data_IF_208383929434
#
_entry.id   IF_208383929434
#
_cell.length_a   1.000
_cell.length_b   1.000
_cell.length_c   1.000
_cell.angle_alpha   90.00
_cell.angle_beta   90.00
_cell.angle_gamma   90.00
#
_symmetry.space_group_name_H-M   'P 1'
#
loop_
_entity.id
_entity.type
_entity.pdbx_description
1 polymer ?
#
# COMPACT_ATOMS: atom_id res chain seq x y z
N UNK A 1 -9.61 -15.39 0.82
CA UNK A 1 -9.57 -16.43 2.01
C UNK A 1 -8.72 -17.53 1.33
N UNK A 2 -8.04 -17.93 2.07
CA UNK A 2 -6.93 -18.87 2.02
C UNK A 2 -7.61 -20.34 1.83
N UNK A 3 -7.13 -21.09 0.59
CA UNK A 3 -8.15 -22.68 0.64
C UNK A 3 -6.66 -23.23 0.09
N UNK A 4 -6.43 -24.53 0.95
CA UNK A 4 -5.60 -25.28 0.18
C UNK A 4 -5.28 -25.95 -1.25
N UNK A 5 -6.76 -25.34 -2.07
CA UNK A 5 -6.21 -25.76 -3.32
C UNK A 5 -5.51 -24.98 -4.01
N UNK A 6 -5.41 -23.43 -3.90
CA UNK A 6 -4.70 -22.72 -4.32
C UNK A 6 -3.33 -23.38 -4.87
N UNK A 7 -2.82 -24.58 -4.08
CA UNK A 7 -1.20 -24.88 -4.52
C UNK A 7 -1.12 -26.39 -4.63
N UNK A 8 0.01 -26.59 -5.78
CA UNK A 8 -0.45 -27.67 -5.73
C UNK A 8 0.63 -29.11 -4.57
N UNK A 9 0.24 -30.44 -5.36
CA UNK A 9 0.35 -30.83 -4.15
C UNK A 9 2.00 -30.72 -3.30
N UNK A 10 2.73 -30.15 -4.15
CA UNK A 10 4.13 -29.63 -3.62
C UNK A 10 4.36 -28.42 -3.11
N UNK A 11 4.05 -27.82 -2.74
CA UNK A 11 3.70 -26.57 -2.05
C UNK A 11 3.10 -26.91 -0.68
N UNK A 12 3.49 -25.90 0.42
CA UNK A 12 2.87 -26.16 1.88
C UNK A 12 1.64 -25.16 1.34
N UNK A 13 0.58 -26.13 2.43
CA UNK A 13 -0.80 -25.95 2.61
C UNK A 13 -0.25 -23.98 3.32
N UNK A 14 -1.74 -23.10 2.84
CA UNK A 14 -1.83 -22.18 3.81
C UNK A 14 -3.04 -21.64 4.05
N UNK A 15 -3.31 -22.86 5.02
CA UNK A 15 -4.91 -23.03 6.10
C UNK A 15 -4.85 -22.40 6.64
N UNK A 16 -3.81 -21.78 7.63
CA UNK A 16 -3.90 -21.44 8.76
C UNK A 16 -2.85 -19.73 8.91
N UNK A 17 -3.27 -18.95 9.21
CA UNK A 17 -2.47 -17.88 9.67
C UNK A 17 -2.29 -17.55 11.60
N UNK A 18 -1.78 -18.38 12.05
CA UNK A 18 -2.06 -18.38 13.66
C UNK A 18 -2.94 -19.37 14.32
N UNK A 19 -4.07 -18.96 13.66
CA UNK A 19 -5.22 -19.87 13.60
C UNK A 19 -6.07 -20.51 12.48
N UNK A 20 -6.74 -21.34 11.94
CA UNK A 20 -7.64 -21.30 11.05
C UNK A 20 -8.74 -19.83 11.02
N UNK A 21 -8.38 -19.43 9.82
CA UNK A 21 -9.55 -18.65 9.25
C UNK A 21 -10.60 -19.19 8.92
N UNK A 22 -11.54 -18.61 9.27
CA UNK A 22 -13.19 -19.40 9.41
C UNK A 22 -14.07 -18.42 8.71
N UNK A 23 -15.33 -18.52 9.12
CA UNK A 23 -16.17 -17.98 7.86
C UNK A 23 -16.55 -16.45 8.77
N UNK A 24 -16.32 -16.51 10.40
CA UNK A 24 -16.61 -16.08 11.23
C UNK A 24 -15.62 -15.43 12.04
N UNK A 25 -14.05 -15.51 11.75
CA UNK A 25 -13.01 -14.71 11.81
C UNK A 25 -13.01 -13.42 11.92
N UNK A 26 -12.86 -12.44 12.28
CA UNK A 26 -12.18 -11.13 12.42
C UNK A 26 -11.42 -10.94 11.11
N UNK A 27 -11.01 -10.29 10.27
CA UNK A 27 -10.12 -10.06 9.13
C UNK A 27 -9.12 -8.71 10.46
N UNK A 28 -7.55 -8.88 9.97
CA UNK A 28 -6.65 -7.92 10.60
C UNK A 28 -6.83 -7.15 9.88
N UNK A 29 -6.87 -5.89 10.73
CA UNK A 29 -6.74 -4.38 9.45
C UNK A 29 -5.64 -4.44 8.86
N UNK A 30 -5.97 -4.07 7.64
CA UNK A 30 -5.20 -4.55 5.93
C UNK A 30 -5.05 -2.90 5.50
N UNK A 31 -3.44 -2.85 4.46
CA UNK A 31 -3.82 -2.03 3.45
C UNK A 31 -4.47 -2.03 1.83
N UNK A 32 -5.15 -1.08 1.32
CA UNK A 32 -5.60 -1.90 0.29
C UNK A 32 -4.39 -1.59 -0.90
N UNK A 33 -4.08 -2.89 -1.48
CA UNK A 33 -3.27 -3.33 -1.76
C UNK A 33 -3.44 -3.44 -3.56
N UNK A 34 -3.07 -2.26 -4.51
CA UNK A 34 -4.01 -2.15 -5.68
C UNK A 34 -3.36 -3.88 -6.42
N UNK A 35 -4.18 -4.07 -6.92
CA UNK A 35 -3.72 -5.40 -8.29
C UNK A 35 -2.86 -5.19 -8.71
N UNK A 36 -3.13 -4.00 -9.73
CA UNK A 36 -2.22 -3.60 -10.76
C UNK A 36 -0.69 -3.37 -10.76
N UNK A 37 -0.14 -2.90 -9.05
CA UNK A 37 1.22 -3.06 -9.00
C UNK A 37 1.88 -4.13 -9.39
N UNK A 38 0.80 -5.53 -9.44
CA UNK A 38 1.08 -6.85 -9.21
C UNK A 38 2.46 -6.82 -10.64
N UNK A 39 1.68 -6.04 -11.47
CA UNK A 39 1.96 -6.04 -13.17
C UNK A 39 3.24 -5.17 -13.25
N UNK A 40 3.80 -4.28 -12.22
CA UNK A 40 4.58 -3.12 -12.08
C UNK A 40 5.91 -3.82 -11.85
N UNK A 41 7.03 -3.17 -12.59
CA UNK A 41 8.06 -3.24 -12.52
C UNK A 41 8.44 -2.01 -10.83
N UNK A 42 7.95 -1.68 -10.69
CA UNK A 42 8.32 -1.24 -9.60
C UNK A 42 9.07 -1.59 -8.33
N UNK A 43 9.83 -1.14 -7.53
CA UNK A 43 10.06 -1.74 -6.25
C UNK A 43 9.21 -2.18 -5.10
N UNK A 44 9.37 -3.28 -4.41
CA UNK A 44 9.19 -3.44 -3.17
C UNK A 44 8.67 -2.26 -2.71
N UNK A 45 9.62 -1.31 -2.53
CA UNK A 45 9.49 -0.14 -1.23
C UNK A 45 8.63 1.15 -2.17
N UNK A 46 8.74 0.68 -3.36
CA UNK A 46 7.59 1.88 -4.17
C UNK A 46 5.86 1.40 -4.21
N UNK A 47 6.14 -0.12 -4.14
CA UNK A 47 4.41 -0.65 -4.32
C UNK A 47 4.01 -0.42 -2.73
N UNK A 48 5.01 -0.47 -1.39
CA UNK A 48 4.26 -0.77 -0.44
C UNK A 48 3.90 1.06 0.04
N UNK A 49 4.83 2.06 -0.63
CA UNK A 49 4.49 3.50 -0.29
C UNK A 49 2.96 3.77 -0.88
N UNK A 50 3.14 3.16 -2.40
CA UNK A 50 2.18 3.40 -3.17
C UNK A 50 0.82 3.55 -2.14
N UNK A 51 0.65 2.10 -2.04
CA UNK A 51 -0.22 1.62 -1.07
C UNK A 51 -0.82 2.09 0.47
N UNK A 52 0.55 2.59 1.15
CA UNK A 52 0.43 3.40 2.30
C UNK A 52 -0.57 4.71 2.22
N UNK A 53 -0.03 5.35 1.12
CA UNK A 53 -0.58 6.44 0.31
C UNK A 53 -1.90 6.34 0.09
N UNK A 54 -2.07 5.10 -0.91
CA UNK A 54 -3.48 5.14 -1.31
C UNK A 54 -4.36 5.04 0.11
N UNK A 55 -4.35 4.78 1.10
CA UNK A 55 -4.56 4.30 2.36
C UNK A 55 -5.00 5.70 2.92
N UNK A 56 -4.48 6.77 3.16
CA UNK A 56 -4.38 7.49 3.74
C UNK A 56 -5.03 8.50 2.81
N UNK A 57 -5.50 8.35 1.34
CA UNK A 57 -6.13 9.12 0.12
C UNK A 57 -7.34 9.05 0.40
N UNK A 58 -7.83 7.47 0.82
CA UNK A 58 -9.36 7.07 1.41
C UNK A 58 -9.61 8.13 2.28
N UNK A 59 -9.05 8.46 3.52
CA UNK A 59 -9.35 8.91 4.64
C UNK A 59 -9.40 10.59 4.32
N UNK A 60 -8.47 11.03 3.47
CA UNK A 60 -8.83 12.22 2.50
C UNK A 60 -9.73 12.71 2.22
N UNK A 61 -10.04 11.44 1.45
CA UNK A 61 -11.43 11.19 0.23
C UNK A 61 -12.79 11.62 1.16
N UNK A 62 -12.70 10.51 2.42
CA UNK A 62 -13.88 11.04 3.43
C UNK A 62 -13.89 12.40 4.43
N UNK A 63 -12.67 12.67 3.81
CA UNK A 63 -13.07 14.84 4.85
C UNK A 63 -12.62 15.39 3.83
N UNK A 64 -13.30 15.31 2.49
CA UNK A 64 -12.96 16.62 1.30
C UNK A 64 -12.05 17.15 1.29
N UNK A 65 -10.92 16.30 1.19
CA UNK A 65 -9.41 17.08 1.22
C UNK A 65 -8.84 17.30 0.10
N UNK A 66 -9.47 18.24 -0.74
CA UNK A 66 -9.21 18.41 -1.85
C UNK A 66 -8.33 19.72 -2.77
N UNK A 67 -7.68 19.73 -3.54
CA UNK A 67 -7.31 20.83 -4.13
C UNK A 67 -8.37 21.79 -4.75
N UNK A 68 -7.81 22.94 -5.26
CA UNK A 68 -8.89 23.73 -6.05
C UNK A 68 -9.13 23.12 -7.42
N UNK A 69 -8.77 22.17 -8.25
CA UNK A 69 -9.25 21.30 -8.96
C UNK A 69 -10.03 20.03 -8.83
N UNK A 70 -10.51 20.17 -7.08
CA UNK A 70 -10.86 18.71 -6.74
C UNK A 70 -10.06 17.68 -6.70
N UNK A 71 -8.80 18.06 -7.09
CA UNK A 71 -8.37 16.31 -6.67
C UNK A 71 -7.42 16.30 -5.25
N UNK A 72 -7.59 15.07 -5.04
CA UNK A 72 -7.48 14.05 -3.76
C UNK A 72 -6.01 14.46 -3.64
N UNK A 73 -5.38 15.58 -2.22
CA UNK A 73 -4.27 15.52 -1.96
C UNK A 73 -4.15 14.57 -0.10
N UNK A 74 -3.02 14.06 -0.32
CA UNK A 74 -2.38 13.66 1.23
C UNK A 74 -1.57 14.32 1.60
N UNK A 75 -1.89 14.67 2.88
CA UNK A 75 -0.43 15.03 3.61
C UNK A 75 0.10 14.10 5.10
N UNK A 76 1.82 13.81 4.24
CA UNK A 76 2.01 12.53 5.19
C UNK A 76 3.76 12.76 5.21
N UNK A 77 4.01 13.29 6.31
CA UNK A 77 5.55 13.49 6.26
C UNK A 77 6.83 12.27 6.16
N UNK A 78 7.91 12.79 5.41
CA UNK A 78 8.47 11.58 5.00
C UNK A 78 9.26 11.19 6.25
N UNK A 79 9.74 12.03 7.03
CA UNK A 79 9.86 11.15 8.52
C UNK A 79 8.85 10.07 8.86
N UNK A 80 7.42 10.31 8.90
CA UNK A 80 6.78 9.55 9.69
C UNK A 80 6.38 8.17 8.13
N UNK A 81 6.63 8.59 7.32
CA UNK A 81 6.77 7.16 5.94
C UNK A 81 7.70 6.30 6.49
N UNK A 82 9.09 7.22 6.57
CA UNK A 82 9.64 6.20 7.10
C UNK A 82 9.98 5.61 8.05
N UNK A 83 9.85 6.23 9.15
CA UNK A 83 8.79 5.23 10.30
C UNK A 83 7.79 4.25 10.44
N UNK A 84 7.03 4.30 9.60
CA UNK A 84 5.27 3.59 9.30
C UNK A 84 6.04 2.34 8.66
N UNK A 85 6.45 2.59 7.25
CA UNK A 85 6.74 1.23 6.53
C UNK A 85 9.05 0.86 6.59
N UNK A 86 9.12 0.95 7.84
CA UNK A 86 10.32 0.80 8.13
C UNK A 86 12.11 1.13 7.46
N UNK A 87 11.77 2.03 6.60
CA UNK A 87 12.61 2.25 5.52
C UNK A 87 13.65 3.28 5.90
N UNK A 88 14.44 3.55 5.36
CA UNK A 88 15.12 4.72 4.83
C UNK A 88 15.08 5.94 4.50
N UNK A 89 15.23 7.05 4.90
CA UNK A 89 14.36 8.69 4.70
C UNK A 89 15.00 8.57 2.90
N UNK A 90 16.05 8.07 2.70
CA UNK A 90 16.77 7.79 1.33
C UNK A 90 16.01 6.67 0.49
N UNK A 91 15.28 5.81 1.43
CA UNK A 91 14.80 4.83 0.39
C UNK A 91 13.39 5.02 0.08
N UNK A 92 12.74 5.98 0.91
CA UNK A 92 11.48 6.22 0.64
C UNK A 92 11.70 7.47 -0.38
N UNK A 93 12.69 8.38 -0.45
CA UNK A 93 12.36 9.22 -1.60
C UNK A 93 13.25 8.35 -2.96
N UNK A 94 13.75 7.82 -2.80
CA UNK A 94 13.92 6.53 -4.31
C UNK A 94 12.75 6.40 -4.60
N UNK A 95 11.64 5.59 -3.56
CA UNK A 95 10.54 5.35 -3.88
C UNK A 95 9.79 6.30 -4.66
N UNK A 96 9.51 7.70 -4.00
CA UNK A 96 8.78 8.40 -4.57
C UNK A 96 8.96 8.77 -5.68
N UNK A 97 10.50 9.06 -6.14
CA UNK A 97 11.01 8.90 -7.62
C UNK A 97 10.50 8.13 -8.42
N UNK A 98 10.38 6.58 -8.13
CA UNK A 98 9.71 5.68 -8.85
C UNK A 98 8.46 6.13 -9.54
N UNK A 99 7.64 6.80 -8.29
CA UNK A 99 6.18 6.53 -8.31
C UNK A 99 5.85 7.48 -9.04
N UNK A 100 6.76 8.83 -9.05
CA UNK A 100 6.56 9.84 -10.16
C UNK A 100 6.99 9.70 -11.88
N UNK A 101 8.37 8.81 -11.46
CA UNK A 101 8.40 8.41 -13.23
C UNK A 101 7.26 7.76 -13.44
N UNK A 102 6.83 6.57 -12.42
CA UNK A 102 5.79 6.05 -13.44
C UNK A 102 4.05 6.54 -13.46
N UNK A 103 4.22 7.83 -12.84
CA UNK A 103 3.13 9.00 -13.30
C UNK A 103 1.95 8.59 -11.66
N UNK A 104 2.03 7.97 -11.20
CA UNK A 104 1.11 7.49 -9.74
C UNK A 104 1.03 8.26 -8.74
N UNK A 105 2.19 9.19 -8.52
CA UNK A 105 1.81 10.41 -7.77
C UNK A 105 2.42 11.63 -8.28
N UNK A 106 1.90 12.74 -7.47
CA UNK A 106 2.64 13.62 -7.93
C UNK A 106 2.72 15.03 -6.05
N UNK A 107 3.89 14.80 -6.20
CA UNK A 107 4.58 15.72 -5.01
C UNK A 107 4.00 17.35 -5.30
N UNK A 108 3.41 17.56 -4.22
CA UNK A 108 2.89 19.59 -3.91
C UNK A 108 4.59 19.33 -3.00
N UNK A 109 4.81 20.54 -3.82
CA UNK A 109 6.16 21.44 -3.08
C UNK A 109 5.61 22.82 -2.19
N UNK A 110 5.81 23.02 -1.27
CA UNK A 110 5.46 24.22 -0.64
C UNK A 110 6.50 25.43 -0.53
#
# INVERSE_FOLDING_TARGET
>A
MLSKNLFDEKTLEVNSISDYLTVTTPLPQYLPYPRFLLDTDLSHTAKLLYTLLLDRATLSQKNNWMDAQGRIYVVYPLSKLSKDLRYSLSSITRAFAELENAQLVERLRS
#
